data_IF_705142669763
#
_entry.id   IF_705142669763
#
_cell.length_a   1.000
_cell.length_b   1.000
_cell.length_c   1.000
_cell.angle_alpha   90.00
_cell.angle_beta   90.00
_cell.angle_gamma   90.00
#
_symmetry.space_group_name_H-M   'P 1'
#
loop_
_entity.id
_entity.type
_entity.pdbx_description
1 polymer ?
#
# COMPACT_ATOMS: atom_id res chain seq x y z
N UNK A 1 17.59 10.56 -4.49
CA UNK A 1 16.86 9.74 -5.88
C UNK A 1 15.82 8.65 -5.16
N UNK A 2 14.36 8.29 -4.69
CA UNK A 2 13.58 7.78 -4.66
C UNK A 2 14.27 6.31 -4.96
N UNK A 3 14.78 5.67 -4.30
CA UNK A 3 14.75 4.64 -4.31
C UNK A 3 13.30 3.50 -4.53
N UNK A 4 13.02 3.04 -5.58
CA UNK A 4 12.21 2.27 -5.51
C UNK A 4 12.65 0.86 -5.25
N UNK A 5 11.27 0.54 -4.51
CA UNK A 5 11.17 -0.98 -4.05
C UNK A 5 10.68 -2.07 -4.44
N UNK A 6 11.16 -3.13 -4.03
CA UNK A 6 10.55 -4.77 -4.88
C UNK A 6 8.80 -4.04 -4.82
N UNK A 7 8.43 -4.38 -5.97
CA UNK A 7 6.71 -4.40 -6.39
C UNK A 7 5.87 -5.24 -5.02
N UNK A 8 4.86 -4.63 -4.07
CA UNK A 8 4.12 -5.55 -3.09
C UNK A 8 2.86 -5.62 -4.43
N UNK A 9 3.11 -7.48 -4.10
CA UNK A 9 1.87 -7.94 -4.95
C UNK A 9 0.63 -8.43 -3.96
N UNK A 10 -0.48 -7.99 -4.34
CA UNK A 10 -1.93 -7.89 -3.44
C UNK A 10 -2.16 -8.90 -4.07
N UNK A 11 -2.92 -10.09 -3.23
CA UNK A 11 -3.61 -10.96 -3.30
C UNK A 11 -4.80 -10.84 -3.33
N UNK A 12 -5.67 -11.27 -4.49
CA UNK A 12 -7.42 -10.97 -4.20
C UNK A 12 -7.87 -10.93 -3.02
N UNK A 13 -8.40 -10.14 -2.49
CA UNK A 13 -9.08 -10.02 -1.37
C UNK A 13 -8.37 -10.32 0.03
N UNK A 14 -7.45 -9.84 -0.46
CA UNK A 14 -6.57 -10.08 0.99
C UNK A 14 -5.47 -8.93 1.44
N UNK A 15 -5.85 -8.52 2.53
CA UNK A 15 -5.10 -7.58 3.05
C UNK A 15 -3.05 -7.86 3.61
N UNK A 16 -2.39 -6.82 2.57
CA UNK A 16 -1.03 -7.01 3.09
C UNK A 16 -0.23 -6.26 3.73
N UNK A 17 0.50 -6.21 4.39
CA UNK A 17 1.23 -5.19 4.78
C UNK A 17 2.43 -4.96 4.05
N UNK A 18 2.23 -3.82 3.86
CA UNK A 18 2.94 -2.69 2.37
C UNK A 18 4.52 -3.06 3.30
N UNK A 19 4.90 -2.82 4.83
CA UNK A 19 6.08 -2.44 5.51
C UNK A 19 6.39 -4.09 5.62
N UNK A 20 6.08 -5.39 5.97
CA UNK A 20 6.31 -5.99 6.21
C UNK A 20 6.53 -6.88 4.73
N UNK A 21 5.79 -6.29 3.47
CA UNK A 21 6.08 -6.75 2.29
C UNK A 21 7.45 -5.92 1.34
N UNK A 22 7.75 -4.83 1.83
CA UNK A 22 8.84 -4.28 1.16
C UNK A 22 9.88 -4.44 2.16
N UNK A 23 9.99 -4.79 3.22
CA UNK A 23 11.16 -5.00 4.06
C UNK A 23 11.28 -3.81 5.52
N UNK A 24 10.56 -2.85 5.22
CA UNK A 24 10.43 -1.09 5.64
C UNK A 24 10.21 -1.36 6.90
N UNK A 25 10.39 -0.29 8.10
CA UNK A 25 10.90 -0.08 9.29
C UNK A 25 8.95 1.10 9.18
N UNK A 26 7.82 0.37 10.39
CA UNK A 26 6.51 0.95 10.44
C UNK A 26 7.45 2.31 10.85
N UNK A 27 6.29 3.52 9.82
CA UNK A 27 7.17 5.11 10.30
C UNK A 27 7.36 5.95 9.50
N UNK A 28 8.33 4.64 8.52
CA UNK A 28 8.53 5.33 7.66
C UNK A 28 7.62 5.65 6.23
N UNK A 29 8.20 7.36 5.88
CA UNK A 29 7.19 7.63 5.04
C UNK A 29 7.72 7.11 3.36
N UNK A 30 6.12 6.12 2.89
CA UNK A 30 6.02 5.75 1.97
C UNK A 30 5.65 6.09 0.91
N UNK A 31 5.42 6.08 -0.84
CA UNK A 31 4.87 6.38 -2.01
C UNK A 31 4.27 5.43 -2.64
N UNK A 32 2.94 4.90 -2.39
CA UNK A 32 2.52 3.68 -2.52
C UNK A 32 1.91 4.16 -4.20
N UNK A 33 2.12 3.48 -5.18
CA UNK A 33 1.65 3.82 -6.72
C UNK A 33 0.69 2.24 -7.44
N UNK A 34 -0.06 2.63 -7.41
CA UNK A 34 -0.68 0.88 -8.21
C UNK A 34 -0.28 1.13 -9.95
N UNK A 35 0.80 0.22 -9.98
CA UNK A 35 1.40 -0.27 -11.40
C UNK A 35 0.25 -1.47 -12.33
N UNK A 36 -0.44 -2.44 -11.36
CA UNK A 36 -1.82 -2.97 -12.04
C UNK A 36 -2.38 -2.84 -12.17
N UNK A 37 -3.43 -3.67 -13.09
CA UNK A 37 -4.95 -3.36 -13.43
C UNK A 37 -5.98 -3.20 -12.59
N UNK A 38 -6.07 -3.54 -11.61
CA UNK A 38 -7.09 -3.09 -10.49
C UNK A 38 -7.03 -2.64 -9.64
N UNK A 39 -7.92 -1.81 -9.04
CA UNK A 39 -7.70 -0.65 -7.87
C UNK A 39 -7.45 -1.47 -7.16
N UNK A 40 -6.70 -0.76 -6.22
CA UNK A 40 -6.18 -1.06 -5.05
C UNK A 40 -6.69 -0.06 -3.62
N UNK A 41 -6.74 -0.57 -2.66
CA UNK A 41 -7.40 0.27 -1.40
C UNK A 41 -5.98 0.35 -0.09
N UNK A 42 -5.43 1.45 0.88
CA UNK A 42 -4.55 1.52 0.97
C UNK A 42 -5.17 2.21 1.97
N UNK A 43 -4.83 1.28 3.19
CA UNK A 43 -5.46 2.12 4.42
C UNK A 43 -3.97 1.98 5.78
N UNK A 44 -4.08 3.29 6.61
CA UNK A 44 -3.14 3.13 7.56
C UNK A 44 -3.85 3.12 8.81
N UNK A 45 -2.92 2.52 9.39
CA UNK A 45 -3.81 1.20 10.46
C UNK A 45 -2.89 0.32 11.24
N UNK A 46 -2.44 1.03 12.29
CA UNK A 46 -1.46 0.32 13.24
C UNK A 46 -2.07 -1.74 13.34
N UNK A 47 -3.00 -2.16 12.67
CA UNK A 47 -3.65 -3.59 12.91
C UNK A 47 -3.85 -3.62 11.44
N UNK A 48 -3.85 -5.12 10.94
CA UNK A 48 -4.83 -5.27 9.80
C UNK A 48 -6.35 -5.03 9.90
N UNK A 49 -6.70 -4.23 8.33
CA UNK A 49 -8.03 -3.64 8.78
C UNK A 49 -9.22 -4.83 8.29
N UNK A 50 -10.27 -4.89 9.03
CA UNK A 50 -11.23 -6.00 8.82
C UNK A 50 -12.13 -5.48 7.46
N UNK A 51 -12.46 -4.41 7.42
CA UNK A 51 -12.74 -3.46 6.40
C UNK A 51 -12.44 -2.25 5.64
N UNK A 52 -12.72 -2.47 4.52
CA UNK A 52 -12.00 -1.28 3.41
C UNK A 52 -12.55 0.02 3.92
N UNK A 53 -13.47 0.36 4.68
CA UNK A 53 -14.26 1.30 4.77
C UNK A 53 -13.33 2.46 5.63
N UNK A 54 -12.91 3.70 4.99
CA UNK A 54 -12.17 4.63 5.68
C UNK A 54 -11.03 4.52 4.64
N UNK A 55 -10.49 3.22 4.02
CA UNK A 55 -9.66 3.43 2.89
C UNK A 55 -9.08 4.21 2.37
N UNK A 56 -8.53 4.33 1.33
CA UNK A 56 -7.62 5.33 0.42
C UNK A 56 -8.13 4.41 -0.86
N UNK A 57 -9.06 5.25 -1.82
CA UNK A 57 -8.95 4.11 -3.46
C UNK A 57 -7.94 4.52 -4.10
N UNK A 58 -7.25 3.63 -4.25
CA UNK A 58 -5.66 4.12 -5.38
C UNK A 58 -6.19 3.08 -6.45
N UNK A 59 -6.73 4.15 -7.96
CA UNK A 59 -6.87 4.11 -8.89
C UNK A 59 -5.49 3.60 -9.44
N UNK A 60 -6.04 3.00 -10.63
CA UNK A 60 -4.81 2.39 -11.99
C UNK A 60 -4.43 3.88 -12.02
N UNK A 61 -2.66 3.29 -12.14
CA UNK A 61 -1.42 4.21 -12.28
C UNK A 61 -1.51 5.78 -10.96
N UNK A 62 -2.62 5.83 -10.39
CA UNK A 62 -2.30 6.35 -9.16
C UNK A 62 -1.56 5.98 -8.40
N UNK A 63 -0.79 7.38 -7.54
CA UNK A 63 -0.15 7.03 -6.24
C UNK A 63 -0.55 7.88 -4.99
N UNK A 64 -0.63 7.23 -3.98
CA UNK A 64 -0.72 8.02 -2.37
C UNK A 64 0.55 8.21 -1.48
N UNK A 65 0.52 8.93 -1.08
CA UNK A 65 1.95 9.31 -0.11
C UNK A 65 1.53 8.98 1.14
N UNK A 66 2.05 8.42 1.87
CA UNK A 66 1.55 8.34 2.94
C UNK A 66 1.68 9.55 4.03
N UNK A 67 1.20 9.42 5.06
CA UNK A 67 1.19 10.61 6.54
C UNK A 67 2.90 10.40 6.69
N UNK A 68 3.03 11.56 7.40
CA UNK A 68 4.85 12.12 7.76
C UNK A 68 5.20 10.95 8.82
N UNK A 69 3.86 10.04 9.58
CA UNK A 69 4.67 9.05 10.16
C UNK A 69 3.37 8.35 10.37
N UNK A 70 3.62 7.22 9.30
CA UNK A 70 2.07 6.17 9.59
C UNK A 70 2.76 5.04 10.31
N UNK A 71 1.24 5.24 11.38
CA UNK A 71 1.49 3.99 12.28
C UNK A 71 1.32 2.44 11.06
N UNK A 72 1.48 2.46 10.08
CA UNK A 72 1.18 0.86 9.39
C UNK A 72 0.66 1.40 8.61
N UNK A 73 0.76 0.41 7.40
CA UNK A 73 0.42 0.59 6.04
C UNK A 73 -0.54 -0.69 5.55
N UNK A 74 -1.96 -1.12 5.08
CA UNK A 74 -2.23 -1.56 4.63
C UNK A 74 -2.90 -2.26 3.54
N UNK A 75 -2.77 -2.62 2.30
CA UNK A 75 -3.27 -2.63 1.20
C UNK A 75 -3.93 -4.21 1.03
N UNK A 76 -5.21 -3.68 -0.28
CA UNK A 76 -5.88 -4.91 -0.57
C UNK A 76 -6.36 -4.40 -1.54
N UNK A 77 -6.27 -5.29 -2.59
CA UNK A 77 -7.62 -5.39 -3.90
C UNK A 77 -8.24 -6.47 -4.19
N UNK A 78 -9.13 -6.14 -4.64
CA UNK A 78 -10.72 -7.14 -5.08
C UNK A 78 -10.26 -7.99 -6.32
N UNK A 79 -9.49 -7.96 -7.25
CA UNK A 79 -9.15 -8.91 -8.13
C UNK A 79 -7.44 -9.36 -7.82
N UNK A 80 -6.95 -8.36 -7.22
CA UNK A 80 -5.39 -8.31 -7.03
C UNK A 80 -5.16 -7.18 -8.18
N UNK A 81 -3.77 -7.28 -7.80
CA UNK A 81 -2.79 -5.78 -8.20
C UNK A 81 -1.60 -5.75 -7.59
N UNK A 82 -0.55 -5.29 -8.09
CA UNK A 82 0.73 -4.71 -7.79
C UNK A 82 0.92 -3.35 -7.53
N UNK A 83 1.66 -3.17 -6.57
CA UNK A 83 2.03 -1.72 -5.87
C UNK A 83 3.29 -1.37 -6.11
N UNK A 84 3.67 -0.53 -6.65
CA UNK A 84 5.13 -0.27 -6.98
C UNK A 84 5.13 0.85 -5.23
N UNK A 85 6.09 0.47 -4.76
CA UNK A 85 6.27 1.58 -3.40
C UNK A 85 8.21 1.99 -3.68
N UNK A 86 7.93 3.14 -3.10
CA UNK A 86 9.19 4.16 -2.85
C UNK A 86 8.86 4.64 -1.45
N UNK A 87 10.31 5.25 -1.38
CA UNK A 87 10.35 6.00 -0.28
C UNK A 87 9.94 7.16 -0.36
N UNK A 88 9.62 8.29 0.55
CA UNK A 88 8.96 9.68 -0.15
C UNK A 88 9.79 10.66 0.78
#
# INVERSE_FOLDING_TARGET
MPVSKTPVTLPPNTWVDVYVATGELVGTKLIAQNVGRDHARVSESVTTPTSAVGSNNLLKDGYLVSSTTPIGIFAISRLGTVLQVELA
#
